data_IF_690925309598
#
_entry.id   IF_690925309598
#
_cell.length_a   1.000
_cell.length_b   1.000
_cell.length_c   1.000
_cell.angle_alpha   90.00
_cell.angle_beta   90.00
_cell.angle_gamma   90.00
#
_symmetry.space_group_name_H-M   'P 1'
#
loop_
_entity.id
_entity.type
_entity.pdbx_description
1 polymer ?
#
# COMPACT_ATOMS: atom_id res chain seq x y z
N UNK A 1 2.87 10.91 -20.59
CA UNK A 1 3.20 11.01 -19.20
C UNK A 1 2.15 11.02 -18.52
N UNK A 2 2.32 10.35 -16.96
CA UNK A 2 1.36 9.69 -16.44
C UNK A 2 1.55 10.12 -14.97
N UNK A 3 0.78 11.79 -14.74
CA UNK A 3 0.61 12.49 -13.86
C UNK A 3 -1.00 11.69 -13.24
N UNK A 4 -0.71 11.53 -12.32
CA UNK A 4 -2.09 11.26 -11.43
C UNK A 4 -2.52 12.74 -10.70
N UNK A 5 -3.58 13.32 -10.91
CA UNK A 5 -3.80 14.32 -11.25
C UNK A 5 -4.96 14.21 -9.50
N UNK A 6 -4.23 14.45 -8.69
CA UNK A 6 -5.05 14.50 -7.01
C UNK A 6 -5.00 16.27 -6.96
N UNK A 7 -6.14 16.90 -7.02
CA UNK A 7 -6.66 18.35 -6.49
C UNK A 7 -6.46 18.81 -8.13
N UNK A 8 -6.56 20.31 -8.05
CA UNK A 8 -6.79 21.18 -9.16
C UNK A 8 -5.52 21.48 -10.23
N UNK A 9 -4.06 20.30 -9.67
CA UNK A 9 -3.28 20.24 -10.55
C UNK A 9 -2.24 21.75 -10.66
N UNK A 10 -2.58 22.74 -9.75
CA UNK A 10 -1.50 23.71 -9.28
C UNK A 10 -1.19 23.83 -8.41
N UNK A 11 0.21 23.06 -8.20
CA UNK A 11 1.17 23.74 -7.04
C UNK A 11 1.60 25.17 -7.00
N UNK A 12 2.00 25.63 -5.79
CA UNK A 12 2.69 26.67 -5.25
C UNK A 12 4.15 26.38 -6.22
N UNK A 13 4.69 27.64 -6.40
CA UNK A 13 5.92 27.54 -6.93
C UNK A 13 6.64 27.71 -5.43
N UNK A 14 7.40 26.75 -5.18
CA UNK A 14 7.88 26.67 -3.85
C UNK A 14 9.56 26.52 -4.33
N UNK A 15 9.85 28.01 -3.88
CA UNK A 15 11.78 28.26 -3.71
C UNK A 15 12.41 27.06 -4.05
N UNK A 16 13.49 26.65 -4.69
CA UNK A 16 14.36 25.53 -4.45
C UNK A 16 13.71 24.06 -5.15
N UNK A 17 12.64 23.90 -5.37
CA UNK A 17 11.74 23.10 -5.71
C UNK A 17 11.72 22.95 -7.37
N UNK A 18 12.20 21.40 -8.02
CA UNK A 18 11.72 21.64 -9.46
C UNK A 18 10.66 21.44 -9.88
N UNK A 19 10.40 22.02 -10.79
CA UNK A 19 8.94 21.86 -11.95
C UNK A 19 8.17 20.74 -11.79
N UNK A 20 9.08 19.91 -11.95
CA UNK A 20 8.24 18.23 -12.04
C UNK A 20 8.28 17.41 -10.96
N UNK A 21 8.14 18.50 -9.79
CA UNK A 21 8.27 17.76 -8.12
C UNK A 21 6.49 17.47 -7.77
N UNK A 22 6.67 16.66 -6.83
CA UNK A 22 4.99 15.92 -6.53
C UNK A 22 5.54 16.30 -5.01
N UNK A 23 4.29 17.26 -4.05
CA UNK A 23 4.98 16.79 -3.34
C UNK A 23 3.48 15.81 -2.84
N UNK A 24 4.22 14.72 -1.13
CA UNK A 24 3.30 14.15 -0.97
C UNK A 24 3.37 14.64 0.40
N UNK A 25 1.42 14.44 0.84
CA UNK A 25 1.08 14.96 2.22
C UNK A 25 1.81 14.19 3.38
N UNK A 26 2.48 14.50 4.30
CA UNK A 26 3.31 13.82 5.89
C UNK A 26 2.04 12.36 6.17
N UNK A 27 0.66 12.78 5.77
CA UNK A 27 -0.64 11.84 6.55
C UNK A 27 -0.34 11.18 5.53
N UNK A 28 0.12 10.90 4.51
CA UNK A 28 0.33 10.14 3.17
C UNK A 28 1.05 9.00 3.10
N UNK A 29 2.61 9.44 4.03
CA UNK A 29 3.32 9.02 4.04
C UNK A 29 3.23 7.59 4.96
N UNK A 30 3.83 6.15 5.32
CA UNK A 30 4.15 5.58 6.31
C UNK A 30 5.10 5.02 6.53
N UNK A 31 6.37 5.56 7.39
CA UNK A 31 7.63 5.40 7.74
C UNK A 31 7.82 4.03 8.13
N UNK A 32 6.64 3.42 8.91
CA UNK A 32 6.58 2.04 9.45
C UNK A 32 5.99 0.89 8.24
N UNK A 33 5.50 -0.44 9.19
CA UNK A 33 4.72 -1.07 8.46
C UNK A 33 3.88 -0.84 7.42
N UNK A 34 3.79 -1.18 6.00
CA UNK A 34 2.89 -0.40 5.44
C UNK A 34 1.60 -1.94 5.84
N UNK A 35 1.95 -2.78 5.58
CA UNK A 35 0.65 -4.25 6.49
C UNK A 35 0.01 -4.02 7.73
N UNK A 36 0.91 -3.80 8.34
CA UNK A 36 0.33 -3.58 9.79
C UNK A 36 -1.00 -2.63 9.72
N UNK A 37 -0.34 -1.36 9.32
CA UNK A 37 -0.92 0.37 9.20
C UNK A 37 -2.45 -0.44 7.72
N UNK A 38 -2.28 -0.75 7.10
CA UNK A 38 -3.63 -1.34 6.64
C UNK A 38 -4.65 -2.17 6.81
N UNK A 39 -3.51 -3.57 7.75
CA UNK A 39 -4.07 -4.51 8.05
C UNK A 39 -4.64 -4.97 9.61
N UNK A 40 -4.02 -4.02 10.24
CA UNK A 40 -3.74 -4.16 11.77
C UNK A 40 -2.92 -5.03 12.04
N UNK A 41 -2.97 -5.29 13.46
CA UNK A 41 -1.79 -6.39 13.69
C UNK A 41 -2.59 -8.01 13.89
N UNK A 42 -3.64 -7.61 14.09
CA UNK A 42 -4.80 -8.72 14.11
C UNK A 42 -5.61 -9.29 12.88
N UNK A 43 -5.20 -9.69 12.05
CA UNK A 43 -5.50 -9.97 10.71
C UNK A 43 -6.82 -11.42 10.78
N UNK A 44 -6.81 -11.64 12.03
CA UNK A 44 -7.82 -12.70 12.13
C UNK A 44 -9.19 -12.62 12.55
N UNK A 45 -9.12 -11.35 13.15
CA UNK A 45 -10.60 -10.32 13.77
C UNK A 45 -11.04 -10.24 12.53
N UNK A 46 -10.68 -9.67 11.51
CA UNK A 46 -11.62 -9.12 10.69
C UNK A 46 -12.30 -9.57 9.33
N UNK A 47 -13.25 -9.74 9.04
CA UNK A 47 -14.28 -9.94 8.61
C UNK A 47 -13.99 -10.22 7.00
N UNK A 48 -14.09 -10.97 6.51
CA UNK A 48 -13.36 -11.40 4.98
C UNK A 48 -13.99 -10.22 4.02
N UNK A 49 -15.22 -9.56 4.18
CA UNK A 49 -15.52 -8.53 3.21
C UNK A 49 -14.83 -7.51 3.15
N UNK A 50 -14.16 -7.40 4.75
CA UNK A 50 -13.64 -5.84 5.13
C UNK A 50 -11.53 -6.06 4.50
N UNK A 51 -11.21 -7.49 4.73
CA UNK A 51 -10.35 -7.79 3.91
C UNK A 51 -10.49 -7.45 2.93
N UNK A 52 -10.79 -8.23 1.73
CA UNK A 52 -11.23 -7.86 0.51
C UNK A 52 -11.57 -6.62 0.04
N UNK A 53 -12.07 -5.59 0.59
CA UNK A 53 -11.79 -4.13 0.19
C UNK A 53 -10.30 -3.39 0.58
N UNK A 54 -9.58 -4.59 0.86
CA UNK A 54 -8.34 -3.37 1.08
C UNK A 54 -6.84 -4.04 0.12
N UNK A 55 -6.43 -3.56 -0.61
CA UNK A 55 -5.73 -3.64 -1.87
C UNK A 55 -4.26 -2.96 -1.19
N UNK A 56 -3.21 -3.78 -1.32
CA UNK A 56 -1.68 -3.06 -1.05
C UNK A 56 -1.05 -3.08 -2.80
N UNK A 57 -0.32 -1.89 -3.47
CA UNK A 57 -0.11 -1.99 -4.78
C UNK A 57 1.68 -1.43 -4.63
N UNK A 58 2.15 -2.82 -5.34
CA UNK A 58 3.64 -2.54 -5.09
C UNK A 58 4.22 -2.43 -6.33
N UNK A 59 5.53 -1.86 -7.17
CA UNK A 59 6.06 -1.54 -8.62
C UNK A 59 6.06 -2.46 -9.37
N UNK A 60 6.66 -3.56 -8.70
CA UNK A 60 7.23 -5.06 -8.92
C UNK A 60 6.40 -5.98 -8.48
N UNK A 61 6.27 -6.84 -9.24
CA UNK A 61 5.38 -8.25 -8.71
C UNK A 61 6.17 -8.99 -7.96
N UNK A 62 7.89 -8.91 -7.74
CA UNK A 62 8.84 -9.47 -6.30
C UNK A 62 8.18 -9.21 -5.36
N UNK A 63 7.99 -7.48 -5.14
CA UNK A 63 7.94 -6.85 -3.58
C UNK A 63 6.15 -7.54 -3.48
N UNK A 64 5.19 -7.23 -4.58
CA UNK A 64 4.02 -7.81 -4.44
C UNK A 64 4.18 -9.08 -3.59
N UNK A 65 4.74 -10.17 -4.77
CA UNK A 65 4.97 -11.26 -3.79
C UNK A 65 5.25 -11.18 -2.68
N UNK A 66 6.92 -10.62 -1.71
CA UNK A 66 6.96 -10.30 -0.69
C UNK A 66 6.20 -10.56 0.31
N UNK A 67 5.53 -9.22 -0.19
CA UNK A 67 4.32 -8.93 0.89
C UNK A 67 3.14 -9.64 0.85
N UNK A 68 2.84 -10.70 -0.12
CA UNK A 68 1.41 -11.40 0.30
C UNK A 68 1.97 -12.49 0.63
N UNK A 69 3.23 -12.71 0.79
CA UNK A 69 3.86 -14.16 1.58
C UNK A 69 4.02 -13.55 3.18
N UNK A 70 4.03 -12.14 3.19
CA UNK A 70 3.98 -11.62 4.84
C UNK A 70 2.47 -11.24 5.46
N UNK A 71 1.72 -11.15 4.35
CA UNK A 71 0.33 -11.11 4.86
C UNK A 71 -0.60 -12.59 5.11
N UNK A 72 -0.21 -13.33 3.94
CA UNK A 72 -0.53 -15.17 4.78
C UNK A 72 -0.28 -15.29 5.87
N UNK A 73 1.56 -15.45 6.33
CA UNK A 73 1.61 -15.76 7.36
C UNK A 73 1.78 -15.32 8.42
N UNK A 74 1.06 -14.20 8.22
CA UNK A 74 -0.09 -13.57 9.80
C UNK A 74 -1.12 -14.04 9.94
N UNK A 75 -1.99 -14.98 9.06
CA UNK A 75 -3.32 -15.73 9.12
C UNK A 75 -3.13 -17.24 10.25
N UNK A 76 -3.94 -17.12 10.92
CA UNK A 76 -3.20 -18.03 12.08
C UNK A 76 -3.64 -20.02 11.60
N UNK A 77 -4.22 -19.67 10.19
CA UNK A 77 -4.68 -21.04 9.48
C UNK A 77 -3.71 -21.96 8.51
N UNK A 78 -4.09 -22.96 8.44
CA UNK A 78 -3.27 -23.79 7.96
C UNK A 78 -2.69 -23.32 6.32
N UNK A 79 -1.59 -23.24 5.96
CA UNK A 79 -1.50 -23.22 4.32
C UNK A 79 -1.75 -24.05 3.40
N UNK A 80 -2.03 -23.43 2.35
CA UNK A 80 -3.03 -24.32 1.43
C UNK A 80 -2.32 -23.65 0.29
N UNK A 81 -1.65 -24.48 -0.93
CA UNK A 81 -0.89 -24.39 -2.46
C UNK A 81 -1.88 -25.03 -3.05
N UNK A 82 -2.39 -23.97 -4.37
CA UNK A 82 -3.28 -24.59 -5.31
C UNK A 82 -2.85 -24.74 -6.64
N UNK A 83 -2.02 -25.39 -7.07
CA UNK A 83 -1.59 -25.60 -8.80
C UNK A 83 -2.95 -25.39 -10.02
N UNK A 84 -2.32 -24.67 -10.98
CA UNK A 84 -2.99 -24.31 -12.20
C UNK A 84 -3.30 -25.93 -13.18
#
# INVERSE_FOLDING_TARGET
MWLLNIGSGNLPEISGVQCDSIEIPHQMVVEENLIETIHSETLNDMEVEQLANRVILAPTNKKTLEMNRSIIAKLLDEPHTFYS
#
